data_IF_508532819186
#
_entry.id   IF_508532819186
#
_cell.length_a   1.000
_cell.length_b   1.000
_cell.length_c   1.000
_cell.angle_alpha   90.00
_cell.angle_beta   90.00
_cell.angle_gamma   90.00
#
_symmetry.space_group_name_H-M   'P 1'
#
loop_
_entity.id
_entity.type
_entity.pdbx_description
1 polymer ?
#
# COMPACT_ATOMS: atom_id res chain seq x y z
N UNK A 1 -20.27 17.45 -9.67
CA UNK A 1 -20.32 16.74 -11.19
C UNK A 1 -21.22 15.30 -10.98
N UNK A 2 -22.05 14.84 -11.78
CA UNK A 2 -22.54 13.75 -11.42
C UNK A 2 -22.50 13.07 -13.00
N UNK A 3 -22.03 12.39 -13.24
CA UNK A 3 -22.36 11.45 -14.11
C UNK A 3 -22.10 9.99 -13.80
N UNK A 4 -22.19 8.66 -14.69
CA UNK A 4 -22.35 7.27 -14.95
C UNK A 4 -22.32 6.76 -13.14
N UNK A 5 -23.24 7.15 -12.19
CA UNK A 5 -23.57 6.74 -11.25
C UNK A 5 -22.33 7.63 -9.89
N UNK A 6 -21.79 8.50 -10.37
CA UNK A 6 -20.93 8.75 -9.66
C UNK A 6 -20.88 10.20 -9.56
N UNK A 7 -20.69 10.79 -8.14
CA UNK A 7 -20.48 12.03 -7.80
C UNK A 7 -19.47 12.55 -7.41
N UNK A 8 -18.97 13.31 -7.94
CA UNK A 8 -17.73 14.23 -7.56
C UNK A 8 -17.71 15.70 -6.62
N UNK A 9 -17.50 15.79 -5.70
CA UNK A 9 -17.23 17.04 -5.28
C UNK A 9 -15.97 17.29 -5.01
N UNK A 10 -15.25 19.13 -5.54
CA UNK A 10 -14.11 18.95 -5.19
C UNK A 10 -14.03 20.81 -4.74
N UNK A 11 -13.16 21.28 -4.05
CA UNK A 11 -12.78 22.41 -3.78
C UNK A 11 -10.96 22.60 -4.43
N UNK A 12 -10.88 23.23 -4.65
CA UNK A 12 -9.28 23.51 -5.21
C UNK A 12 -8.81 24.89 -5.12
N UNK A 13 -7.89 25.35 -4.65
CA UNK A 13 -7.19 26.66 -4.03
C UNK A 13 -5.76 26.29 -4.99
N UNK A 14 -5.49 27.61 -5.85
CA UNK A 14 -3.84 27.32 -6.15
C UNK A 14 -3.24 28.83 -6.04
N UNK A 15 -2.41 28.92 -4.71
CA UNK A 15 -1.45 30.32 -4.93
C UNK A 15 -0.71 30.38 -5.87
N UNK A 16 0.36 31.65 -5.84
CA UNK A 16 1.03 31.77 -6.37
C UNK A 16 1.74 30.83 -7.64
N UNK A 17 0.28 31.49 -8.36
CA UNK A 17 0.60 30.66 -10.11
C UNK A 17 1.73 30.85 -11.02
N UNK A 18 1.84 32.45 -11.15
CA UNK A 18 2.99 32.41 -11.72
C UNK A 18 4.44 32.73 -11.08
N UNK A 19 4.72 31.78 -9.97
CA UNK A 19 6.19 31.94 -9.85
C UNK A 19 6.84 30.91 -10.04
N UNK A 20 6.05 29.85 -10.72
CA UNK A 20 6.79 28.65 -11.58
C UNK A 20 6.83 27.46 -10.55
N UNK A 21 6.34 27.95 -8.86
CA UNK A 21 6.26 26.52 -8.26
C UNK A 21 5.19 27.12 -7.48
N UNK A 22 3.96 26.60 -8.13
CA UNK A 22 2.71 26.81 -7.19
C UNK A 22 2.43 26.15 -5.67
N UNK A 23 1.40 26.68 -5.30
CA UNK A 23 0.84 25.98 -3.73
C UNK A 23 -0.60 25.51 -4.43
N UNK A 24 -0.77 24.10 -3.97
CA UNK A 24 -2.07 23.67 -4.38
C UNK A 24 -2.87 22.94 -2.54
N UNK A 25 -3.91 23.34 -2.43
CA UNK A 25 -4.85 22.90 -1.93
C UNK A 25 -6.34 22.42 -2.01
N UNK A 26 -6.50 21.28 -2.33
CA UNK A 26 -7.68 20.54 -2.73
C UNK A 26 -7.90 19.08 -1.55
N UNK A 27 -9.47 19.53 -1.71
CA UNK A 27 -10.87 18.56 -1.31
C UNK A 27 -11.33 17.97 -2.04
N UNK A 28 -11.13 17.04 -2.28
CA UNK A 28 -12.28 16.09 -3.40
C UNK A 28 -12.82 14.90 -2.37
N UNK A 29 -14.17 14.91 -2.68
CA UNK A 29 -14.84 13.59 -2.76
C UNK A 29 -15.71 13.26 -3.65
N UNK A 30 -15.61 11.68 -3.45
CA UNK A 30 -15.95 10.95 -4.92
C UNK A 30 -16.61 9.87 -4.72
N UNK A 31 -18.15 9.79 -4.45
CA UNK A 31 -18.50 8.51 -4.53
C UNK A 31 -19.42 7.77 -5.48
N UNK A 32 -19.40 6.77 -5.69
CA UNK A 32 -19.85 5.85 -7.15
C UNK A 32 -20.35 4.73 -6.63
N UNK A 33 -21.53 4.29 -7.51
CA UNK A 33 -21.90 2.78 -7.27
C UNK A 33 -21.37 1.35 -7.91
N UNK A 34 -20.82 1.62 -8.96
CA UNK A 34 -20.00 0.75 -10.27
C UNK A 34 -18.75 1.25 -10.79
N UNK A 35 -17.43 1.10 -9.77
CA UNK A 35 -16.13 1.05 -10.28
C UNK A 35 -15.71 0.95 -11.49
N UNK A 36 -15.97 -0.57 -11.83
CA UNK A 36 -15.68 -1.39 -13.08
C UNK A 36 -16.42 -0.94 -13.92
N UNK A 37 -17.66 0.24 -14.18
CA UNK A 37 -18.49 0.36 -15.04
C UNK A 37 -16.87 1.92 -15.52
N UNK A 38 -16.64 2.77 -14.74
CA UNK A 38 -15.38 3.75 -14.85
C UNK A 38 -14.24 3.25 -15.59
N UNK A 39 -13.63 1.86 -15.36
CA UNK A 39 -12.74 1.67 -15.90
C UNK A 39 -13.25 1.10 -17.56
N UNK A 40 -14.21 0.43 -17.89
CA UNK A 40 -14.71 0.23 -18.93
C UNK A 40 -14.49 1.56 -19.60
N UNK A 41 -15.60 2.63 -19.28
CA UNK A 41 -15.57 3.64 -19.99
C UNK A 41 -13.94 4.13 -20.37
N UNK A 42 -13.03 4.20 -19.85
CA UNK A 42 -11.89 4.59 -19.85
C UNK A 42 -11.11 3.77 -20.54
N UNK A 43 -11.42 2.13 -21.05
CA UNK A 43 -11.45 1.58 -22.24
C UNK A 43 -10.12 0.47 -21.55
N UNK A 44 -9.70 0.88 -20.29
CA UNK A 44 -9.05 -0.53 -19.39
C UNK A 44 -9.55 -1.47 -18.85
N UNK A 45 -10.01 -2.50 -20.34
CA UNK A 45 -10.84 -3.66 -20.64
C UNK A 45 -10.07 -4.70 -19.91
N UNK A 46 -9.08 -4.97 -19.26
CA UNK A 46 -8.67 -6.41 -18.79
C UNK A 46 -8.95 -5.51 -17.25
N UNK A 47 -8.97 -4.89 -16.76
CA UNK A 47 -8.94 -4.39 -15.40
C UNK A 47 -10.39 -4.10 -14.88
N UNK A 48 -11.54 -3.79 -15.80
CA UNK A 48 -12.72 -3.52 -15.80
C UNK A 48 -13.53 -5.00 -15.66
N UNK A 49 -12.66 -5.78 -16.20
CA UNK A 49 -13.57 -7.10 -16.39
C UNK A 49 -12.78 -7.95 -15.13
N UNK A 50 -11.87 -7.97 -14.79
CA UNK A 50 -11.50 -8.73 -13.10
C UNK A 50 -12.45 -7.86 -11.61
N UNK A 51 -11.80 -6.42 -12.18
CA UNK A 51 -13.01 -5.70 -10.87
C UNK A 51 -14.62 -6.29 -11.08
N UNK A 52 -15.05 -6.36 -12.02
CA UNK A 52 -16.49 -7.00 -12.15
C UNK A 52 -16.63 -8.40 -11.57
N UNK A 53 -15.64 -8.90 -11.11
CA UNK A 53 -16.06 -10.16 -10.04
C UNK A 53 -15.88 -10.37 -9.01
N UNK A 54 -15.69 -8.31 -8.56
CA UNK A 54 -16.12 -8.37 -6.82
C UNK A 54 -17.40 -8.30 -6.80
N UNK A 55 -17.24 -8.71 -5.54
CA UNK A 55 -19.48 -8.62 -4.99
C UNK A 55 -19.57 -6.82 -4.76
N UNK A 56 -18.65 -6.46 -4.20
CA UNK A 56 -19.25 -5.25 -4.35
C UNK A 56 -18.53 -4.17 -4.95
N UNK A 57 -18.98 -3.49 -5.55
CA UNK A 57 -18.44 -2.73 -6.81
C UNK A 57 -18.44 -1.18 -6.40
N UNK A 58 -19.44 -0.70 -5.49
CA UNK A 58 -18.97 0.88 -4.45
C UNK A 58 -17.86 1.41 -4.08
N UNK A 59 -17.66 2.81 -4.03
CA UNK A 59 -16.60 3.04 -4.02
C UNK A 59 -16.66 4.16 -3.41
N UNK A 60 -15.94 4.75 -2.35
CA UNK A 60 -16.08 6.21 -1.62
C UNK A 60 -14.36 6.81 -1.57
N UNK A 61 -14.32 7.84 -2.18
CA UNK A 61 -12.77 8.71 -2.06
C UNK A 61 -12.75 9.85 -1.28
N UNK A 62 -12.58 9.90 -0.01
CA UNK A 62 -11.92 11.12 0.07
C UNK A 62 -10.81 11.72 0.46
N UNK A 63 -10.05 12.60 0.20
CA UNK A 63 -9.06 13.79 0.67
C UNK A 63 -9.26 15.19 1.09
N UNK A 64 -8.12 15.31 1.49
CA UNK A 64 -8.03 16.87 2.06
C UNK A 64 -6.21 16.61 1.61
N UNK A 65 -5.83 17.62 0.69
CA UNK A 65 -4.45 17.96 0.67
C UNK A 65 -3.97 18.89 0.37
N UNK A 66 -2.14 19.08 0.52
CA UNK A 66 -1.90 20.76 0.58
C UNK A 66 -0.21 20.37 -0.20
N UNK A 67 -0.16 20.68 -1.38
CA UNK A 67 1.08 20.58 -1.73
C UNK A 67 1.95 21.87 -2.05
N UNK A 68 3.06 22.26 -1.47
CA UNK A 68 4.01 23.37 -1.97
C UNK A 68 5.27 22.75 -2.85
N UNK A 69 5.17 23.09 -3.74
CA UNK A 69 5.87 23.05 -5.45
C UNK A 69 7.59 23.80 -4.96
N UNK A 70 7.52 24.77 -4.13
CA UNK A 70 8.83 25.21 -3.94
C UNK A 70 9.77 24.71 -2.94
N UNK A 71 8.89 24.01 -1.97
CA UNK A 71 9.87 23.69 -0.70
C UNK A 71 9.70 21.91 -0.99
N UNK A 72 9.24 21.18 -2.14
CA UNK A 72 9.02 20.35 -2.70
C UNK A 72 8.14 19.31 -1.40
N UNK A 73 6.87 19.88 -0.65
CA UNK A 73 5.93 19.42 0.15
C UNK A 73 4.82 18.58 -0.16
N UNK A 74 4.72 17.43 0.41
CA UNK A 74 2.89 16.81 0.70
C UNK A 74 2.26 16.38 1.86
N UNK A 75 1.51 17.20 1.87
CA UNK A 75 0.25 17.01 3.23
C UNK A 75 -0.32 16.49 2.72
N UNK A 76 -1.07 15.10 2.95
CA UNK A 76 -2.04 14.65 2.69
C UNK A 76 -2.96 14.45 4.56
N UNK A 77 -3.80 15.05 4.29
CA UNK A 77 -4.16 15.67 6.12
C UNK A 77 -5.01 14.40 6.30
N UNK A 78 -5.79 13.98 5.54
CA UNK A 78 -7.14 12.78 5.53
C UNK A 78 -7.04 12.20 4.33
N UNK A 79 -7.07 10.94 3.99
CA UNK A 79 -7.28 10.13 2.68
C UNK A 79 -8.06 8.91 2.92
N UNK A 80 -9.23 8.86 3.33
CA UNK A 80 -10.39 7.70 3.08
C UNK A 80 -10.73 7.15 1.75
N UNK A 81 -10.33 6.03 2.02
CA UNK A 81 -11.10 5.04 0.18
C UNK A 81 -11.59 3.90 1.10
N UNK A 82 -13.21 3.58 0.68
CA UNK A 82 -13.92 2.63 0.92
C UNK A 82 -13.99 2.04 -0.56
N UNK A 83 -13.35 1.00 -0.96
CA UNK A 83 -13.38 0.68 -2.00
C UNK A 83 -13.82 -1.05 -2.14
N UNK A 84 -14.49 -1.88 -2.97
CA UNK A 84 -15.27 -3.05 -2.53
C UNK A 84 -14.94 -3.24 -1.26
N UNK A 85 -15.53 -2.59 -0.63
CA UNK A 85 -15.76 -3.24 0.80
C UNK A 85 -14.35 -3.24 1.65
N UNK A 86 -13.26 -2.68 1.27
CA UNK A 86 -12.39 -2.63 2.10
C UNK A 86 -12.03 -0.94 2.22
N UNK A 87 -11.21 -0.45 3.44
CA UNK A 87 -11.14 0.62 4.21
C UNK A 87 -9.88 1.12 4.00
N UNK A 88 -9.23 1.98 3.66
CA UNK A 88 -8.18 2.63 3.63
C UNK A 88 -7.88 4.19 4.37
N UNK A 89 -8.02 4.33 5.81
CA UNK A 89 -7.46 5.65 5.88
C UNK A 89 -5.77 6.29 6.24
N UNK A 90 -5.04 6.73 5.46
CA UNK A 90 -4.08 7.26 6.05
C UNK A 90 -3.97 8.91 5.74
N UNK A 91 -2.91 9.48 6.67
CA UNK A 91 -2.69 10.76 6.91
C UNK A 91 -1.04 10.73 5.92
N UNK A 92 -0.29 11.45 5.59
CA UNK A 92 0.79 11.66 5.46
C UNK A 92 1.34 13.12 5.10
N UNK A 93 2.35 13.41 5.65
CA UNK A 93 3.53 14.84 5.80
C UNK A 93 5.06 14.10 5.33
N UNK A 94 4.75 14.54 4.28
CA UNK A 94 6.48 14.21 3.21
C UNK A 94 6.67 15.88 2.95
N UNK A 95 8.10 15.92 3.29
CA UNK A 95 8.99 17.27 3.19
C UNK A 95 10.25 16.52 2.22
N UNK A 96 10.58 18.18 1.30
CA UNK A 96 11.85 18.01 0.85
C UNK A 96 11.96 16.76 -0.20
N UNK A 97 10.45 16.39 -0.60
CA UNK A 97 10.61 15.47 -1.82
C UNK A 97 11.17 15.99 -3.02
N UNK A 98 12.36 14.49 -3.60
CA UNK A 98 12.70 14.90 -4.86
C UNK A 98 14.04 15.11 -4.42
N UNK A 99 14.51 15.68 -3.32
CA UNK A 99 15.85 15.92 -2.59
C UNK A 99 16.73 14.59 -2.48
N UNK A 100 17.24 14.82 -2.10
CA UNK A 100 18.76 13.47 -1.68
C UNK A 100 18.59 13.19 -0.13
N UNK A 101 17.37 14.06 0.75
CA UNK A 101 17.53 14.08 2.35
C UNK A 101 15.87 14.46 1.95
N UNK A 102 14.81 13.52 1.96
CA UNK A 102 13.40 13.52 2.24
C UNK A 102 13.19 13.50 3.26
N UNK A 103 11.77 14.19 4.07
CA UNK A 103 11.49 13.17 5.33
C UNK A 103 9.75 13.04 4.92
N UNK A 104 9.32 11.34 5.43
CA UNK A 104 8.27 11.35 5.52
C UNK A 104 8.10 10.63 6.51
N UNK A 105 6.60 11.09 7.22
CA UNK A 105 5.64 10.67 8.23
C UNK A 105 4.06 10.29 7.78
N UNK A 106 4.02 10.12 8.85
CA UNK A 106 2.66 9.45 8.42
C UNK A 106 1.81 8.24 9.45
N UNK A 107 0.38 8.29 9.20
CA UNK A 107 -0.18 7.10 9.67
C UNK A 107 -1.20 5.88 8.32
N UNK A 108 -1.33 4.72 8.79
CA UNK A 108 -1.93 3.95 7.63
C UNK A 108 -3.01 2.84 8.22
N UNK A 109 -4.18 2.91 8.15
CA UNK A 109 -4.63 1.66 8.80
C UNK A 109 -5.59 1.15 7.18
N UNK A 110 -5.14 0.18 6.80
CA UNK A 110 -6.16 -0.66 6.11
C UNK A 110 -6.61 -1.92 6.65
N UNK A 111 -8.03 -2.46 5.77
CA UNK A 111 -8.67 -3.25 6.24
C UNK A 111 -9.77 -3.67 5.40
N UNK A 112 -10.20 -5.16 5.17
CA UNK A 112 -10.88 -5.47 4.21
C UNK A 112 -11.43 -7.07 4.56
N UNK A 113 -12.51 -7.21 3.69
CA UNK A 113 -13.11 -8.70 3.73
C UNK A 113 -12.56 -9.66 2.78
N UNK A 114 -11.30 -9.38 1.81
CA UNK A 114 -10.73 -10.71 0.78
C UNK A 114 -9.74 -9.51 0.15
N UNK A 115 -8.27 -10.07 1.24
CA UNK A 115 -7.73 -9.40 0.65
C UNK A 115 -6.65 -10.41 -0.71
N UNK A 116 -7.01 -11.90 -0.52
CA UNK A 116 -6.63 -13.00 -1.56
C UNK A 116 -7.12 -12.43 -2.97
N UNK A 117 -8.33 -12.09 -2.97
CA UNK A 117 -9.06 -11.32 -3.88
C UNK A 117 -8.10 -9.76 -4.93
N UNK A 118 -8.10 -9.09 -4.15
CA UNK A 118 -6.95 -7.83 -4.04
C UNK A 118 -5.74 -8.67 -4.50
N UNK A 119 -4.43 -9.32 -4.09
CA UNK A 119 -3.71 -9.80 -4.02
C UNK A 119 -3.82 -9.84 -6.09
N UNK A 120 -4.82 -11.50 -6.00
CA UNK A 120 -5.05 -11.61 -7.69
C UNK A 120 -5.36 -10.53 -8.59
N UNK A 121 -6.13 -9.43 -8.42
CA UNK A 121 -5.93 -8.60 -9.45
C UNK A 121 -4.50 -7.48 -9.38
N UNK A 122 -3.93 -7.50 -8.22
CA UNK A 122 -2.62 -6.83 -8.20
C UNK A 122 -1.44 -8.09 -8.70
N UNK A 123 -1.49 -9.27 -8.97
CA UNK A 123 -0.94 -10.29 -9.77
C UNK A 123 -1.10 -9.82 -11.16
N UNK A 124 -2.31 -9.67 -11.43
CA UNK A 124 -3.02 -10.00 -13.08
C UNK A 124 -2.09 -8.71 -13.96
N UNK A 125 -1.71 -7.57 -12.96
CA UNK A 125 -1.36 -6.66 -13.79
C UNK A 125 0.28 -6.08 -13.09
N UNK A 126 0.83 -7.24 -12.60
CA UNK A 126 2.66 -6.97 -12.23
C UNK A 126 3.09 -7.21 -13.68
N UNK A 127 2.66 -8.11 -14.62
CA UNK A 127 3.62 -8.87 -15.56
C UNK A 127 3.95 -10.14 -15.75
N UNK A 128 3.64 -10.43 -14.32
CA UNK A 128 4.52 -12.14 -14.11
C UNK A 128 3.63 -12.46 -15.20
N UNK A 129 3.97 -13.92 -15.63
CA UNK A 129 3.60 -15.01 -16.62
C UNK A 129 2.49 -15.74 -15.81
N UNK A 130 1.53 -16.21 -17.10
CA UNK A 130 -0.01 -16.63 -16.37
C UNK A 130 0.37 -17.97 -15.71
N UNK A 131 1.35 -18.66 -15.97
CA UNK A 131 1.72 -20.29 -15.16
C UNK A 131 2.05 -19.67 -13.23
N UNK A 132 2.95 -18.57 -13.89
CA UNK A 132 3.23 -18.26 -11.47
C UNK A 132 1.89 -17.83 -11.35
N UNK A 133 1.44 -17.12 -12.13
CA UNK A 133 -0.17 -15.71 -11.32
C UNK A 133 -1.05 -17.33 -11.09
N UNK A 134 -1.28 -18.12 -11.81
CA UNK A 134 -1.99 -19.58 -11.74
C UNK A 134 -1.86 -20.22 -10.54
N UNK A 135 -0.56 -20.38 -10.65
CA UNK A 135 0.00 -20.69 -9.13
C UNK A 135 -0.19 -20.44 -8.00
N UNK A 136 0.04 -18.89 -7.60
CA UNK A 136 0.25 -18.13 -6.74
C UNK A 136 -1.09 -17.87 -6.77
N UNK A 137 -2.51 -17.89 -7.15
CA UNK A 137 -3.76 -17.61 -6.96
C UNK A 137 -4.26 -19.35 -6.70
N UNK A 138 -4.16 -20.11 -6.72
CA UNK A 138 -4.89 -21.13 -6.29
C UNK A 138 -3.98 -21.44 -4.63
N UNK A 139 -2.86 -20.68 -4.61
CA UNK A 139 -2.25 -20.96 -2.92
C UNK A 139 -3.26 -20.19 -2.32
N UNK A 140 -3.20 -18.65 -2.91
CA UNK A 140 -4.34 -17.48 -2.59
C UNK A 140 -5.72 -17.95 -2.32
N UNK A 141 -5.83 -19.11 -2.67
CA UNK A 141 -7.49 -19.82 -2.08
C UNK A 141 -7.77 -20.03 -0.76
N UNK A 142 -6.74 -20.68 -0.36
CA UNK A 142 -6.66 -21.34 0.86
C UNK A 142 -6.49 -20.52 2.08
N UNK A 143 -6.35 -19.52 1.82
CA UNK A 143 -5.94 -17.84 2.87
C UNK A 143 -6.89 -17.73 3.43
N UNK A 144 -6.79 -16.64 4.95
CA UNK A 144 -7.64 -16.30 5.51
C UNK A 144 -7.81 -14.90 4.73
N UNK A 145 -9.10 -14.75 4.25
CA UNK A 145 -9.46 -13.91 3.44
C UNK A 145 -9.61 -12.50 4.31
N UNK A 146 -9.93 -11.93 5.90
CA UNK A 146 -9.97 -11.21 6.43
C UNK A 146 -8.29 -10.27 6.56
N UNK A 147 -8.11 -9.03 6.23
CA UNK A 147 -7.10 -8.42 6.89
C UNK A 147 -7.07 -6.99 7.55
N UNK A 148 -6.21 -7.05 8.59
CA UNK A 148 -6.00 -5.70 8.94
C UNK A 148 -4.51 -4.97 9.14
N UNK A 149 -4.46 -4.05 8.78
CA UNK A 149 -3.24 -3.63 8.52
C UNK A 149 -3.10 -1.92 9.51
N UNK A 150 -2.19 -1.66 10.41
CA UNK A 150 -1.87 -0.52 10.96
C UNK A 150 -0.64 -0.20 11.45
N UNK A 151 -0.23 0.94 10.88
CA UNK A 151 1.42 1.34 10.80
C UNK A 151 1.33 2.76 11.01
N UNK A 152 2.11 3.51 11.98
CA UNK A 152 2.65 4.81 12.38
C UNK A 152 3.65 4.94 11.94
N UNK A 153 4.80 5.96 11.13
CA UNK A 153 5.84 5.80 10.14
C UNK A 153 6.46 7.32 10.59
N UNK A 154 7.74 7.29 10.83
CA UNK A 154 8.64 8.83 10.34
C UNK A 154 9.93 8.01 10.17
N UNK A 155 9.99 8.61 8.88
CA UNK A 155 11.34 8.77 8.29
C UNK A 155 12.16 9.87 8.19
N UNK A 156 13.09 10.27 8.39
CA UNK A 156 14.13 11.67 8.36
C UNK A 156 15.12 11.20 7.63
N UNK A 157 15.68 11.14 6.24
CA UNK A 157 17.06 11.21 6.13
C UNK A 157 18.06 12.14 6.76
N UNK A 158 17.77 13.25 6.50
CA UNK A 158 18.23 14.50 7.13
C UNK A 158 19.10 14.31 8.28
N UNK A 159 17.80 13.80 9.33
CA UNK A 159 18.25 13.31 11.05
C UNK A 159 18.34 12.12 10.86
N UNK A 160 18.63 10.79 9.60
CA UNK A 160 19.25 9.98 9.90
C UNK A 160 18.67 8.95 10.56
N UNK A 161 17.34 9.14 10.56
CA UNK A 161 16.22 8.09 11.71
C UNK A 161 15.47 7.60 10.85
N UNK A 162 14.58 6.27 10.97
CA UNK A 162 13.47 6.04 10.95
C UNK A 162 12.43 5.25 11.70
N UNK A 163 11.59 5.38 12.60
CA UNK A 163 10.77 5.39 13.76
C UNK A 163 9.68 4.69 13.05
N UNK A 164 9.25 3.26 13.75
CA UNK A 164 8.27 2.77 13.40
C UNK A 164 8.19 2.24 14.68
N UNK A 165 7.03 3.52 15.36
CA UNK A 165 6.68 3.03 17.22
C UNK A 165 5.25 2.10 16.99
N UNK A 166 4.79 2.18 16.19
CA UNK A 166 3.56 0.92 15.93
C UNK A 166 3.91 0.34 14.44
N UNK A 167 3.63 -0.76 14.58
CA UNK A 167 3.04 -1.66 13.08
C UNK A 167 2.33 -3.21 13.86
N UNK A 168 1.12 -3.44 12.92
CA UNK A 168 0.41 -4.03 13.80
C UNK A 168 -0.41 -4.85 11.95
N UNK A 169 -0.12 -6.32 11.69
CA UNK A 169 -0.34 -6.83 10.44
C UNK A 169 -1.01 -8.00 10.66
N UNK A 170 -2.41 -8.49 10.25
CA UNK A 170 -3.07 -9.48 10.57
C UNK A 170 -3.41 -10.04 8.85
N UNK A 171 -2.90 -10.87 8.62
CA UNK A 171 -3.26 -11.02 6.72
C UNK A 171 -2.80 -12.47 6.34
N UNK A 172 -3.87 -13.25 5.81
CA UNK A 172 -2.92 -14.23 4.84
C UNK A 172 -2.84 -15.41 6.25
N UNK A 173 -3.25 -15.43 7.35
CA UNK A 173 -3.29 -16.13 7.96
C UNK A 173 -1.94 -15.87 9.45
N UNK A 174 -1.01 -14.71 8.44
CA UNK A 174 0.04 -14.09 9.71
C UNK A 174 -0.73 -12.97 10.38
N UNK A 175 0.42 -12.97 11.76
CA UNK A 175 0.28 -11.59 12.78
C UNK A 175 1.78 -11.07 12.56
N UNK A 176 1.92 -10.09 12.65
CA UNK A 176 2.87 -9.40 12.53
C UNK A 176 2.80 -8.46 13.54
N UNK A 177 3.50 -7.85 14.34
CA UNK A 177 3.88 -6.55 15.38
C UNK A 177 5.20 -6.24 15.43
N UNK A 178 5.43 -5.21 15.55
CA UNK A 178 6.63 -4.55 15.36
C UNK A 178 6.63 -2.67 15.93
N UNK A 179 7.45 -2.85 17.13
CA UNK A 179 8.16 -1.10 17.20
C UNK A 179 10.05 -1.04 16.64
N UNK A 180 9.90 -0.74 16.08
CA UNK A 180 11.47 -0.09 15.18
C UNK A 180 11.73 1.22 15.15
N UNK A 181 13.11 1.30 15.88
CA UNK A 181 13.95 2.33 15.52
C UNK A 181 15.38 2.48 15.03
N UNK A 182 15.70 2.95 14.30
CA UNK A 182 16.94 3.10 13.08
C UNK A 182 17.44 4.44 13.09
N UNK A 183 18.67 4.60 13.57
CA UNK A 183 19.78 5.97 13.57
C UNK A 183 20.63 5.95 12.90
N UNK A 184 21.37 6.38 12.48
CA UNK A 184 22.23 6.81 11.29
C UNK A 184 22.17 6.09 10.29
N UNK A 185 20.88 5.97 9.49
CA UNK A 185 20.59 5.02 7.97
C UNK A 185 21.21 5.70 7.60
N UNK A 186 21.91 6.82 7.02
CA UNK A 186 22.89 7.24 5.97
C UNK A 186 24.51 7.51 6.54
N UNK A 187 24.75 6.48 7.40
CA UNK A 187 26.00 5.72 7.90
C UNK A 187 26.27 4.80 7.48
N UNK A 188 27.89 4.39 7.31
CA UNK A 188 28.26 2.79 7.37
C UNK A 188 28.04 1.40 8.55
N UNK A 189 27.49 2.35 9.48
CA UNK A 189 27.07 1.70 10.52
C UNK A 189 26.08 1.90 10.93
N UNK A 190 25.34 1.60 10.79
CA UNK A 190 23.16 1.98 11.11
C UNK A 190 22.96 1.05 12.40
N UNK A 191 22.29 2.00 12.82
CA UNK A 191 22.12 1.06 14.25
C UNK A 191 20.39 0.93 14.17
N UNK A 192 20.01 -0.23 14.29
CA UNK A 192 18.48 -0.74 14.42
C UNK A 192 18.15 -1.44 15.74
N UNK A 193 17.20 -0.75 16.39
CA UNK A 193 17.09 -1.28 17.72
C UNK A 193 15.03 -1.64 17.95
N UNK A 194 14.82 -2.36 18.21
CA UNK A 194 13.38 -2.62 18.34
C UNK A 194 12.56 -4.05 18.60
N UNK A 195 11.43 -4.22 18.85
CA UNK A 195 11.35 -5.34 18.51
C UNK A 195 10.35 -5.97 17.83
N UNK A 196 10.14 -7.37 17.07
CA UNK A 196 9.73 -7.98 16.13
C UNK A 196 9.05 -9.08 16.51
N UNK A 197 7.53 -9.37 16.70
CA UNK A 197 6.91 -10.24 16.87
C UNK A 197 6.14 -10.68 15.38
N UNK A 198 6.37 -12.07 14.81
CA UNK A 198 5.74 -12.41 13.55
C UNK A 198 5.95 -13.74 13.65
N UNK A 199 4.46 -14.55 13.38
CA UNK A 199 4.32 -15.57 13.14
C UNK A 199 2.97 -16.27 12.09
N UNK A 200 2.87 -17.03 11.11
CA UNK A 200 2.25 -17.21 10.08
C UNK A 200 2.28 -18.69 9.55
N UNK A 201 1.00 -19.59 8.91
CA UNK A 201 1.71 -20.68 8.47
C UNK A 201 2.43 -20.89 7.02
N UNK A 202 2.73 -19.91 6.39
CA UNK A 202 3.57 -20.11 5.21
C UNK A 202 4.60 -19.06 4.91
N UNK A 203 5.27 -18.69 5.33
CA UNK A 203 6.58 -18.03 5.12
C UNK A 203 6.82 -17.87 3.34
N UNK A 204 6.97 -19.32 3.00
CA UNK A 204 7.36 -18.65 1.53
C UNK A 204 6.03 -18.45 0.32
N UNK A 205 5.01 -18.49 0.60
CA UNK A 205 3.77 -18.24 0.00
C UNK A 205 3.82 -16.42 0.43
N UNK A 206 4.24 -15.91 1.30
CA UNK A 206 4.16 -14.46 2.35
C UNK A 206 5.43 -14.08 0.68
N UNK A 207 6.30 -14.18 0.76
CA UNK A 207 7.38 -13.95 0.18
C UNK A 207 7.23 -14.01 -1.60
N UNK A 208 6.61 -14.74 -1.84
CA UNK A 208 6.44 -15.39 -3.48
C UNK A 208 5.47 -14.15 -3.83
N UNK A 209 4.43 -13.86 -2.67
CA UNK A 209 3.39 -13.17 -3.04
C UNK A 209 4.10 -11.71 -3.14
N UNK A 210 4.81 -10.82 -2.38
CA UNK A 210 5.99 -9.71 -2.19
C UNK A 210 6.46 -9.62 -3.49
N UNK A 211 7.21 -10.83 -3.90
CA UNK A 211 7.68 -10.78 -5.47
C UNK A 211 6.94 -10.65 -6.63
N UNK A 212 5.84 -11.30 -6.06
CA UNK A 212 4.62 -11.31 -7.09
C UNK A 212 4.21 -9.85 -7.67
N UNK A 213 4.11 -9.27 -6.81
CA UNK A 213 3.33 -7.90 -6.92
C UNK A 213 4.76 -7.17 -6.87
N UNK A 214 5.95 -7.15 -6.59
CA UNK A 214 7.30 -6.24 -6.98
C UNK A 214 8.12 -6.68 -7.86
N UNK A 215 8.73 -5.63 -8.54
CA UNK A 215 9.80 -6.01 -9.36
C UNK A 215 10.76 -6.56 -8.18
N UNK A 216 11.29 -7.28 -7.64
CA UNK A 216 11.92 -7.44 -6.93
C UNK A 216 13.37 -8.27 -7.83
N UNK A 217 14.55 -7.78 -7.16
CA UNK A 217 15.58 -8.15 -7.52
C UNK A 217 16.16 -9.91 -7.58
N UNK A 218 16.91 -10.12 -8.08
CA UNK A 218 17.41 -11.99 -8.58
C UNK A 218 18.07 -12.49 -7.09
N UNK A 219 18.45 -11.76 -6.13
CA UNK A 219 18.75 -12.36 -5.38
C UNK A 219 17.58 -12.78 -3.98
N UNK A 220 16.72 -11.76 -4.03
CA UNK A 220 15.20 -12.22 -3.42
C UNK A 220 14.55 -14.06 -4.03
N UNK A 221 14.74 -13.75 -5.42
CA UNK A 221 14.09 -14.46 -5.83
C UNK A 221 14.73 -16.45 -5.58
N UNK A 222 16.04 -16.20 -5.09
CA UNK A 222 16.57 -17.26 -4.94
C UNK A 222 16.21 -17.78 -3.74
N UNK A 223 15.96 -16.55 -2.41
CA UNK A 223 15.46 -17.23 -0.90
C UNK A 223 14.18 -17.83 -1.39
N UNK A 224 13.24 -16.78 -1.99
CA UNK A 224 11.77 -17.92 -1.80
C UNK A 224 11.96 -18.99 -2.58
N UNK A 225 12.57 -19.35 -3.90
CA UNK A 225 12.67 -20.84 -4.65
C UNK A 225 13.46 -21.89 -3.25
N UNK A 226 14.21 -21.59 -2.50
CA UNK A 226 14.45 -22.20 -1.67
C UNK A 226 13.64 -22.32 -0.57
N UNK A 227 13.64 -20.84 0.06
CA UNK A 227 12.05 -21.37 1.27
C UNK A 227 11.14 -22.19 0.63
N UNK A 228 10.69 -22.35 -0.14
CA UNK A 228 9.82 -23.29 -1.34
C UNK A 228 10.11 -24.92 -0.91
N UNK A 229 11.21 -25.25 -0.46
CA UNK A 229 12.10 -26.52 -0.49
C UNK A 229 11.94 -26.88 0.72
N UNK A 230 11.84 -26.45 1.98
CA UNK A 230 11.40 -26.81 3.48
C UNK A 230 10.32 -27.02 3.67
N UNK A 231 10.39 -28.20 4.64
CA UNK A 231 8.85 -29.19 4.92
C UNK A 231 8.26 -28.34 5.54
N UNK A 232 8.32 -27.54 6.29
CA UNK A 232 8.17 -26.66 7.52
C UNK A 232 7.97 -25.25 6.98
N UNK A 233 6.65 -25.16 6.60
CA UNK A 233 6.25 -23.58 5.80
C UNK A 233 5.95 -22.73 6.90
N UNK A 234 5.70 -22.74 8.05
CA UNK A 234 5.12 -22.14 9.29
C UNK A 234 6.41 -21.31 10.01
N UNK A 235 6.07 -20.24 10.14
CA UNK A 235 7.15 -19.40 11.25
C UNK A 235 6.68 -19.05 12.66
N UNK A 236 7.75 -18.34 13.27
CA UNK A 236 7.49 -17.81 14.57
C UNK A 236 8.91 -16.88 14.69
N UNK A 237 8.96 -15.97 14.71
CA UNK A 237 9.85 -15.11 14.69
C UNK A 237 9.55 -14.03 16.01
N UNK A 238 10.43 -13.83 16.86
CA UNK A 238 10.55 -13.02 18.11
C UNK A 238 11.72 -12.74 18.96
N UNK A 239 12.25 -11.15 18.23
CA UNK A 239 13.75 -10.80 18.65
C UNK A 239 12.78 -9.51 20.25
#
# INVERSE_FOLDING_TARGET
LTAFDTQIKGQTKVSSLLSGAPELTAKISINGKDLPRLFKIAEIEPLASELAKLPNKTFDVSTSLYADLENKDLNIDELVLNVFGNKINSEIYARHLTTDTPAVRGKLNASGPDLPSLIKIALQFSGQNKKEINSLTKQLASTPKLFNVETVFDVDLKAGIADIPSLSIKALGMSTSAKLKARKINSSTPILNGELEASGPDLPLIIQIVQGIQKTDSEFLKISKNLGKVKSKSFNIKT
#
